data_IF_945198392821
#
_entry.id   IF_945198392821
#
_cell.length_a   1.000
_cell.length_b   1.000
_cell.length_c   1.000
_cell.angle_alpha   90.00
_cell.angle_beta   90.00
_cell.angle_gamma   90.00
#
_symmetry.space_group_name_H-M   'P 1'
#
loop_
_entity.id
_entity.type
_entity.pdbx_description
1 polymer ?
#
# COMPACT_ATOMS: atom_id res chain seq x y z
N UNK A 1 -13.62 14.33 14.68
CA UNK A 1 -14.12 14.18 13.17
C UNK A 1 -14.03 15.30 12.14
N UNK A 2 -13.34 15.16 11.48
CA UNK A 2 -13.06 16.36 10.38
C UNK A 2 -13.13 15.33 9.23
N UNK A 3 -14.87 15.57 8.02
CA UNK A 3 -14.73 15.26 6.81
C UNK A 3 -14.15 14.73 5.62
N UNK A 4 -13.81 13.15 5.69
CA UNK A 4 -12.83 12.31 5.25
C UNK A 4 -14.70 11.97 4.21
N UNK A 5 -14.58 11.42 2.72
CA UNK A 5 -16.00 10.57 2.68
C UNK A 5 -15.19 9.18 3.51
N UNK A 6 -16.59 8.46 3.11
CA UNK A 6 -16.56 7.11 3.95
C UNK A 6 -16.22 6.45 2.56
N UNK A 7 -14.54 6.67 2.46
CA UNK A 7 -14.14 5.60 1.71
C UNK A 7 -14.29 4.46 1.89
N UNK A 8 -14.54 3.39 1.11
CA UNK A 8 -14.76 2.20 0.89
C UNK A 8 -12.95 1.60 1.18
N UNK A 9 -12.93 1.09 2.34
CA UNK A 9 -12.07 0.58 3.30
C UNK A 9 -11.63 -1.41 2.50
N UNK A 10 -12.50 -1.72 1.89
CA UNK A 10 -12.26 -2.91 0.45
C UNK A 10 -10.93 -3.02 -0.05
N UNK A 11 -10.29 -3.74 -0.43
CA UNK A 11 -9.56 -3.88 -0.77
C UNK A 11 -10.03 -3.69 -2.47
N UNK A 12 -9.18 -3.09 -3.47
CA UNK A 12 -9.60 -2.25 -4.84
C UNK A 12 -9.23 -3.50 -5.70
N UNK A 13 -9.81 -3.89 -6.91
CA UNK A 13 -9.61 -4.85 -7.73
C UNK A 13 -7.91 -4.87 -8.51
N UNK A 14 -7.38 -3.87 -9.13
CA UNK A 14 -6.31 -3.57 -9.24
C UNK A 14 -5.84 -2.24 -8.72
N UNK A 15 -4.26 -2.68 -7.60
CA UNK A 15 -4.05 -1.59 -6.82
C UNK A 15 -2.44 -1.58 -7.86
N UNK A 16 -2.13 -0.08 -7.95
CA UNK A 16 -0.75 0.33 -8.76
C UNK A 16 0.11 1.23 -7.57
N UNK A 17 1.50 1.11 -7.61
CA UNK A 17 2.56 1.18 -7.05
C UNK A 17 2.59 2.37 -6.50
N UNK A 18 2.07 3.55 -7.36
CA UNK A 18 2.05 4.74 -7.56
C UNK A 18 0.73 4.69 -6.45
N UNK A 19 -0.73 4.37 -6.85
CA UNK A 19 -2.05 4.26 -5.76
C UNK A 19 -1.51 3.65 -4.49
N UNK A 20 -0.79 2.77 -3.96
CA UNK A 20 -0.54 2.26 -2.82
C UNK A 20 0.44 2.96 -2.21
N UNK A 21 1.17 4.17 -2.66
CA UNK A 21 2.41 5.09 -1.83
C UNK A 21 0.95 5.92 -1.82
N UNK A 22 0.38 6.46 -2.01
CA UNK A 22 -0.93 8.15 -2.02
C UNK A 22 -1.87 7.18 -0.79
N UNK A 23 -2.45 5.74 -0.93
CA UNK A 23 -2.91 4.86 -0.01
C UNK A 23 -2.28 5.12 1.20
N UNK A 24 -0.52 4.57 1.37
CA UNK A 24 -0.42 5.37 3.02
C UNK A 24 0.08 6.26 3.11
N UNK A 25 -0.25 7.32 2.54
CA UNK A 25 0.06 8.75 2.93
C UNK A 25 -1.41 9.45 3.47
N UNK A 26 -2.37 8.87 3.05
CA UNK A 26 -3.58 9.14 2.99
C UNK A 26 -4.52 8.39 4.13
N UNK A 27 -4.38 7.47 4.53
CA UNK A 27 -4.38 6.49 5.68
C UNK A 27 -3.28 5.96 6.44
N UNK A 28 -1.92 6.93 6.39
CA UNK A 28 -1.33 6.74 7.41
C UNK A 28 -1.58 7.09 8.99
N UNK A 29 -2.86 7.54 9.42
CA UNK A 29 -3.64 8.01 10.44
C UNK A 29 -4.94 7.42 10.69
N UNK A 30 -5.00 6.34 9.36
CA UNK A 30 -6.34 5.31 9.59
C UNK A 30 -6.27 4.92 10.71
N UNK A 31 -7.87 5.36 11.72
CA UNK A 31 -8.11 4.88 13.21
C UNK A 31 -8.44 3.24 12.69
N UNK A 32 -8.52 2.72 11.65
CA UNK A 32 -9.22 1.51 11.62
C UNK A 32 -7.90 0.84 11.42
N UNK A 33 -8.12 -0.34 12.71
CA UNK A 33 -7.27 -1.42 13.07
C UNK A 33 -6.94 -2.02 11.87
N UNK A 34 -8.31 -2.23 10.87
CA UNK A 34 -8.47 -3.47 10.39
C UNK A 34 -9.04 -2.93 8.93
N UNK A 35 -8.23 -2.48 8.05
CA UNK A 35 -8.49 -1.44 6.70
C UNK A 35 -7.45 -2.36 5.74
N UNK A 36 -8.88 -3.09 4.66
CA UNK A 36 -7.95 -3.75 3.68
C UNK A 36 -7.00 -2.64 3.10
N UNK A 37 -7.65 -1.50 2.23
CA UNK A 37 -7.21 -1.35 1.37
C UNK A 37 -5.46 -0.81 1.80
N UNK A 38 -5.58 -0.23 3.02
CA UNK A 38 -3.99 0.10 3.64
C UNK A 38 -3.61 -1.54 3.77
N UNK A 39 -3.39 -2.56 4.39
CA UNK A 39 -3.17 -3.68 3.88
C UNK A 39 -2.63 -4.22 2.78
N UNK A 40 -3.94 -4.01 1.70
CA UNK A 40 -3.46 -4.12 0.37
C UNK A 40 -2.20 -3.67 0.05
N UNK A 41 -2.27 -2.33 0.35
CA UNK A 41 -1.37 -1.49 -0.43
C UNK A 41 0.46 -1.62 0.33
N UNK A 42 0.42 -2.02 1.78
CA UNK A 42 1.78 -2.31 2.51
C UNK A 42 1.82 -3.68 1.86
N UNK A 43 1.30 -4.77 2.09
CA UNK A 43 1.83 -6.02 0.98
C UNK A 43 2.18 -5.74 -0.33
N UNK A 44 2.00 -5.04 -1.61
CA UNK A 44 1.89 -4.28 -2.60
C UNK A 44 3.22 -3.76 -2.63
N UNK A 45 3.16 -2.62 -1.31
CA UNK A 45 4.76 -2.03 -1.77
C UNK A 45 6.17 -3.20 -1.26
N UNK A 46 5.94 -3.68 0.24
CA UNK A 46 6.60 -4.88 0.23
C UNK A 46 7.16 -5.86 -0.60
N UNK A 47 6.25 -6.42 -1.66
CA UNK A 47 6.60 -7.58 -2.41
C UNK A 47 6.95 -6.70 -3.35
N UNK A 48 7.10 -5.07 -4.12
CA UNK A 48 7.79 -4.82 -4.89
C UNK A 48 9.36 -4.09 -4.44
N UNK A 49 9.50 -4.01 -3.09
CA UNK A 49 10.89 -3.59 -2.22
C UNK A 49 11.28 -5.09 -2.17
N UNK A 50 11.05 -6.60 -2.39
CA UNK A 50 11.81 -7.60 -2.22
C UNK A 50 12.21 -7.78 -3.42
N UNK A 51 11.10 -7.50 -4.98
CA UNK A 51 11.61 -7.87 -6.03
C UNK A 51 12.95 -7.14 -6.71
N UNK A 52 12.72 -5.62 -5.88
CA UNK A 52 14.21 -5.20 -6.22
C UNK A 52 15.02 -5.31 -5.76
N UNK A 53 14.96 -5.64 -4.38
CA UNK A 53 16.07 -6.20 -3.83
C UNK A 53 17.06 -7.42 -4.81
N UNK A 54 16.24 -8.06 -4.48
CA UNK A 54 16.79 -9.31 -5.27
C UNK A 54 16.98 -8.96 -6.92
N UNK A 55 16.30 -8.43 -7.48
CA UNK A 55 17.12 -7.55 -9.08
C UNK A 55 18.52 -6.92 -8.94
N UNK A 56 18.76 -6.39 -7.76
CA UNK A 56 19.94 -5.42 -7.31
C UNK A 56 20.95 -6.57 -7.15
N UNK A 57 20.82 -7.60 -6.20
CA UNK A 57 21.71 -8.82 -5.62
C UNK A 57 21.69 -9.20 -6.65
N UNK A 58 21.00 -9.85 -8.08
CA UNK A 58 21.57 -10.79 -9.36
C UNK A 58 22.36 -9.45 -10.10
N UNK A 59 22.20 -8.72 -9.76
CA UNK A 59 23.00 -7.57 -11.07
C UNK A 59 24.73 -7.74 -10.30
N UNK A 60 24.60 -8.08 -9.76
CA UNK A 60 26.19 -8.21 -8.43
C UNK A 60 26.62 -9.16 -8.11
N UNK A 61 26.16 -10.05 -8.30
CA UNK A 61 26.17 -11.38 -8.17
C UNK A 61 27.18 -11.91 -9.19
#
# INVERSE_FOLDING_TARGET
MLGLPIENHEAVGIMTLSYARDVLRVHACCTLLVCAKKRQATALLNAAHRAAAEAWGRRFA
#
